data_IF_856942656517
#
_entry.id   IF_856942656517
#
_cell.length_a   1.000
_cell.length_b   1.000
_cell.length_c   1.000
_cell.angle_alpha   90.00
_cell.angle_beta   90.00
_cell.angle_gamma   90.00
#
_symmetry.space_group_name_H-M   'P 1'
#
loop_
_entity.id
_entity.type
_entity.pdbx_description
1 polymer ?
#
# COMPACT_ATOMS: atom_id res chain seq x y z
N UNK A 1 38.55 -9.66 -25.97
CA UNK A 1 37.57 -10.12 -25.32
C UNK A 1 36.76 -9.13 -24.64
N UNK A 2 36.00 -8.31 -25.07
CA UNK A 2 34.86 -7.31 -24.50
C UNK A 2 33.46 -7.41 -24.32
N UNK A 3 33.17 -7.45 -22.87
CA UNK A 3 32.15 -7.96 -22.43
C UNK A 3 31.04 -6.31 -22.53
N UNK A 4 30.40 -6.75 -23.28
CA UNK A 4 29.08 -5.52 -23.32
C UNK A 4 28.21 -5.80 -22.31
N UNK A 5 28.13 -4.96 -20.80
CA UNK A 5 27.27 -5.31 -19.91
C UNK A 5 26.06 -3.97 -20.63
N UNK A 6 24.80 -4.73 -20.57
CA UNK A 6 23.69 -3.71 -21.03
C UNK A 6 23.44 -2.42 -19.88
N UNK A 7 23.62 -1.28 -20.56
CA UNK A 7 23.13 -0.29 -19.37
C UNK A 7 21.78 -0.13 -19.10
N UNK A 8 21.97 -0.17 -17.67
CA UNK A 8 20.13 0.02 -16.75
C UNK A 8 19.16 0.30 -17.18
N UNK A 9 18.94 1.67 -18.51
CA UNK A 9 17.76 1.75 -19.25
C UNK A 9 17.41 0.76 -20.22
N UNK A 10 17.68 -0.19 -20.55
CA UNK A 10 17.54 -1.66 -21.16
C UNK A 10 16.50 -2.38 -19.74
N UNK A 11 16.87 -2.52 -19.17
CA UNK A 11 16.07 -3.12 -18.19
C UNK A 11 14.54 -2.77 -17.65
N UNK A 12 14.45 -1.18 -17.14
CA UNK A 12 13.28 -0.68 -17.60
C UNK A 12 12.59 -0.65 -18.10
N UNK A 13 13.09 -0.42 -19.74
CA UNK A 13 12.22 -0.77 -20.82
C UNK A 13 11.74 -1.78 -21.15
N UNK A 14 12.09 -3.01 -20.90
CA UNK A 14 11.50 -4.59 -21.03
C UNK A 14 10.21 -4.50 -19.70
N UNK A 15 10.78 -4.07 -18.68
CA UNK A 15 9.70 -3.83 -17.77
C UNK A 15 8.32 -3.18 -17.87
N UNK A 16 8.37 -2.69 -18.77
CA UNK A 16 7.39 -1.57 -18.96
C UNK A 16 6.31 -2.08 -19.93
N UNK A 17 7.25 -3.04 -21.02
CA UNK A 17 6.55 -3.31 -22.17
C UNK A 17 5.80 -4.67 -22.00
N UNK A 18 5.95 -5.72 -20.87
CA UNK A 18 5.14 -6.20 -20.24
C UNK A 18 3.85 -6.23 -20.08
N UNK A 19 4.17 -5.23 -19.37
CA UNK A 19 2.36 -4.28 -18.77
C UNK A 19 1.43 -4.07 -19.77
N UNK A 20 1.89 -3.44 -20.89
CA UNK A 20 1.01 -3.33 -22.29
C UNK A 20 0.72 -4.43 -22.67
N UNK A 21 1.05 -5.47 -23.17
CA UNK A 21 0.96 -6.46 -23.88
C UNK A 21 -0.15 -7.57 -23.36
N UNK A 22 -1.31 -7.16 -22.98
CA UNK A 22 -2.25 -8.12 -22.44
C UNK A 22 -3.50 -7.31 -22.44
N UNK A 23 -4.03 -6.13 -23.31
CA UNK A 23 -5.20 -5.39 -23.27
C UNK A 23 -5.78 -6.29 -24.21
N UNK A 24 -6.31 -7.75 -23.88
CA UNK A 24 -7.17 -8.03 -24.52
C UNK A 24 -8.76 -7.38 -23.97
N UNK A 25 -8.93 -6.97 -25.32
CA UNK A 25 -10.58 -6.62 -25.07
C UNK A 25 -11.09 -7.73 -24.38
N UNK A 26 -11.75 -7.42 -23.02
CA UNK A 26 -12.39 -8.57 -22.33
C UNK A 26 -13.77 -8.16 -22.96
N UNK A 27 -14.30 -8.64 -23.24
CA UNK A 27 -16.05 -8.60 -23.16
C UNK A 27 -16.59 -7.31 -22.59
N UNK A 28 -17.49 -6.56 -22.78
CA UNK A 28 -18.26 -5.10 -22.17
C UNK A 28 -18.65 -5.73 -20.57
N UNK A 29 -19.38 -6.66 -20.74
CA UNK A 29 -19.65 -7.10 -18.98
C UNK A 29 -18.68 -7.52 -18.40
N UNK A 30 -17.21 -8.43 -18.76
CA UNK A 30 -16.17 -8.32 -18.00
C UNK A 30 -15.68 -7.26 -17.55
N UNK A 31 -15.75 -6.26 -18.14
CA UNK A 31 -15.19 -4.63 -18.10
C UNK A 31 -15.87 -4.43 -16.90
N UNK A 32 -17.14 -4.27 -16.85
CA UNK A 32 -18.22 -3.74 -16.19
C UNK A 32 -17.71 -4.71 -14.74
N UNK A 33 -17.49 -5.68 -14.73
CA UNK A 33 -17.38 -6.67 -13.30
C UNK A 33 -16.09 -6.15 -13.12
N UNK A 34 -15.13 -6.13 -13.74
CA UNK A 34 -14.08 -5.64 -13.07
C UNK A 34 -13.79 -3.69 -12.56
N UNK A 35 -14.44 -3.35 -12.97
CA UNK A 35 -14.62 -2.02 -12.69
C UNK A 35 -15.92 -1.60 -11.26
N UNK A 36 -16.37 -2.45 -11.16
CA UNK A 36 -17.22 -2.68 -10.06
C UNK A 36 -16.31 -3.74 -8.92
N UNK A 37 -15.65 -4.51 -9.12
CA UNK A 37 -14.39 -5.26 -8.06
C UNK A 37 -13.51 -4.00 -7.84
N UNK A 38 -13.10 -3.59 -8.89
CA UNK A 38 -12.23 -1.93 -8.24
C UNK A 38 -12.78 -1.00 -7.23
N UNK A 39 -13.70 -0.43 -7.83
CA UNK A 39 -14.27 0.36 -6.72
C UNK A 39 -14.89 -0.31 -5.24
N UNK A 40 -15.52 -1.76 -5.73
CA UNK A 40 -15.59 -2.29 -4.25
C UNK A 40 -14.31 -2.44 -3.07
N UNK A 41 -13.65 -2.76 -3.86
CA UNK A 41 -11.81 -3.00 -3.35
C UNK A 41 -11.28 -1.77 -3.12
N UNK A 42 -11.23 -0.52 -3.62
CA UNK A 42 -10.91 0.98 -3.33
C UNK A 42 -11.80 1.36 -1.88
N UNK A 43 -13.26 0.99 -1.63
CA UNK A 43 -13.84 1.24 -0.51
C UNK A 43 -13.72 0.64 0.49
N UNK A 44 -13.49 -0.72 0.26
CA UNK A 44 -12.71 -1.74 1.49
C UNK A 44 -11.29 -1.42 1.81
N UNK A 45 -10.57 -0.70 1.08
CA UNK A 45 -9.48 0.15 1.19
C UNK A 45 -9.29 0.92 2.00
N UNK A 46 -10.46 2.30 1.75
CA UNK A 46 -10.65 3.55 2.12
C UNK A 46 -11.40 2.79 3.71
N UNK A 47 -12.02 2.37 4.32
CA UNK A 47 -12.97 1.87 5.38
C UNK A 47 -11.56 1.23 6.08
N UNK A 48 -10.51 0.24 5.99
CA UNK A 48 -9.33 -0.34 6.28
C UNK A 48 -8.62 0.75 7.04
N UNK A 49 -8.38 1.44 6.00
CA UNK A 49 -7.24 2.76 6.12
C UNK A 49 -7.93 3.86 7.38
N UNK A 50 -9.35 4.48 7.12
CA UNK A 50 -9.70 4.91 8.45
C UNK A 50 -10.14 4.40 9.64
N UNK A 51 -10.25 2.92 9.21
CA UNK A 51 -10.52 2.02 11.01
C UNK A 51 -8.94 2.11 11.30
N UNK A 52 -8.07 1.73 10.73
CA UNK A 52 -6.89 1.54 11.10
C UNK A 52 -5.81 3.05 12.24
N UNK A 53 -6.59 4.27 10.71
CA UNK A 53 -6.08 5.94 11.82
C UNK A 53 -7.12 5.74 12.43
N UNK A 54 -8.05 5.13 12.78
CA UNK A 54 -9.47 5.28 14.18
C UNK A 54 -8.89 4.88 15.30
N UNK A 55 -8.24 3.93 15.11
CA UNK A 55 -7.64 2.85 16.74
C UNK A 55 -6.60 2.90 17.30
N UNK A 56 -5.88 4.11 16.61
CA UNK A 56 -4.58 4.59 17.30
C UNK A 56 -3.64 3.51 18.16
N UNK A 57 -3.06 3.38 19.12
CA UNK A 57 -1.65 2.81 19.57
C UNK A 57 -2.13 1.50 19.75
N UNK A 58 -1.70 0.55 19.89
CA UNK A 58 -2.03 -1.12 20.34
C UNK A 58 -1.10 -1.34 21.14
N UNK A 59 -1.61 -1.76 22.52
CA UNK A 59 -1.03 -2.11 24.22
C UNK A 59 -0.82 -3.59 23.76
N UNK A 60 0.58 -3.98 23.95
CA UNK A 60 1.19 -5.40 24.22
C UNK A 60 0.89 -5.67 25.70
N UNK A 61 0.65 -6.52 26.04
CA UNK A 61 0.77 -7.50 27.18
C UNK A 61 1.72 -7.72 27.60
N UNK A 62 2.39 -8.30 26.39
CA UNK A 62 3.24 -9.26 26.47
C UNK A 62 4.80 -8.72 27.30
N UNK A 63 5.06 -6.89 26.47
CA UNK A 63 5.91 -6.20 26.66
C UNK A 63 5.43 -5.18 27.30
N UNK A 64 4.29 -4.71 27.71
CA UNK A 64 4.16 -3.66 28.49
C UNK A 64 4.24 -2.44 27.66
N UNK A 65 4.46 -2.57 26.47
CA UNK A 65 4.75 -1.48 25.55
C UNK A 65 3.32 -1.03 24.61
N UNK A 66 3.07 0.15 24.04
CA UNK A 66 2.69 0.13 23.34
C UNK A 66 2.97 0.48 21.65
N UNK A 67 2.74 -0.17 20.47
CA UNK A 67 2.84 -0.08 19.41
C UNK A 67 2.60 0.78 18.85
N UNK A 68 3.31 1.62 18.07
CA UNK A 68 2.89 2.80 17.17
C UNK A 68 3.75 2.78 15.74
N UNK A 69 2.06 2.94 14.93
CA UNK A 69 2.92 3.07 13.29
C UNK A 69 4.65 3.50 13.38
N UNK A 70 5.33 2.43 12.20
CA UNK A 70 6.61 3.37 11.98
C UNK A 70 6.74 4.54 10.96
N UNK A 71 7.42 5.28 11.68
CA UNK A 71 7.81 6.80 10.87
C UNK A 71 6.16 7.84 11.59
N UNK A 72 5.30 7.16 12.11
CA UNK A 72 4.73 8.38 13.19
C UNK A 72 5.16 8.82 13.72
N UNK A 73 5.01 10.35 13.78
CA UNK A 73 5.14 11.21 15.20
C UNK A 73 5.07 10.83 16.61
N UNK A 74 3.80 10.10 16.62
CA UNK A 74 3.60 9.11 18.23
C UNK A 74 5.08 8.17 18.20
N UNK A 75 5.56 7.73 17.21
CA UNK A 75 6.98 6.70 17.16
C UNK A 75 7.77 7.10 17.60
N UNK A 76 8.27 8.58 17.53
CA UNK A 76 9.41 9.93 18.03
C UNK A 76 9.28 10.42 19.31
N UNK A 77 8.19 10.50 19.53
CA UNK A 77 7.50 11.53 20.49
C UNK A 77 7.67 10.36 21.97
N UNK A 78 7.90 11.20 23.22
CA UNK A 78 8.04 10.67 24.72
C UNK A 78 6.83 10.65 25.15
N UNK A 79 5.61 10.76 24.42
CA UNK A 79 4.54 11.34 25.23
C UNK A 79 3.40 10.04 25.08
N UNK A 80 2.92 10.07 26.43
CA UNK A 80 1.96 9.63 26.95
C UNK A 80 1.01 9.59 26.71
N UNK A 81 0.71 7.76 25.62
CA UNK A 81 -0.42 7.20 25.07
C UNK A 81 -1.75 7.96 25.00
N UNK A 82 -2.12 8.62 26.29
CA UNK A 82 -2.97 8.78 26.49
C UNK A 82 -3.87 10.38 25.54
N UNK A 83 -2.66 10.96 25.39
CA UNK A 83 -2.80 12.01 24.35
C UNK A 83 -3.07 12.16 22.86
N UNK A 84 -3.17 10.72 22.25
CA UNK A 84 -3.66 10.57 21.16
C UNK A 84 -4.67 11.27 20.27
N UNK A 85 -4.27 12.19 19.28
CA UNK A 85 -5.57 12.44 18.27
C UNK A 85 -5.60 12.07 16.90
N UNK A 86 -6.84 11.17 16.58
CA UNK A 86 -6.56 10.88 15.12
C UNK A 86 -6.80 12.62 14.52
N UNK A 87 -5.60 12.32 13.19
CA UNK A 87 -5.48 13.17 12.42
C UNK A 87 -6.86 13.84 11.23
#
# INVERSE_FOLDING_TARGET
MSSTQPTSTTRQQCQRQVLTASFRHKPPQERAELQEAMANTSNWNNLLYTARQRRGPCYDPATGMYHFARNSKLYYSVTDPAHWKPQ
#
